data_IF_316798998886
#
_entry.id   IF_316798998886
#
_cell.length_a   1.000
_cell.length_b   1.000
_cell.length_c   1.000
_cell.angle_alpha   90.00
_cell.angle_beta   90.00
_cell.angle_gamma   90.00
#
_symmetry.space_group_name_H-M   'P 1'
#
loop_
_entity.id
_entity.type
_entity.pdbx_description
1 polymer ?
#
# COMPACT_ATOMS: atom_id res chain seq x y z
N UNK A 1 8.20 33.66 -3.85
CA UNK A 1 8.85 31.99 -4.69
C UNK A 1 7.09 32.42 -5.45
N UNK A 2 7.76 32.36 -7.09
CA UNK A 2 6.97 31.60 -7.59
C UNK A 2 6.77 30.10 -7.96
N UNK A 3 5.54 29.91 -7.31
CA UNK A 3 5.57 28.01 -7.59
C UNK A 3 5.06 27.55 -9.28
N UNK A 4 6.09 26.30 -9.49
CA UNK A 4 6.45 25.76 -10.62
C UNK A 4 4.93 25.73 -11.47
N UNK A 5 4.76 26.37 -12.72
CA UNK A 5 3.17 26.24 -13.26
C UNK A 5 3.13 24.42 -13.60
N UNK A 6 1.54 24.01 -12.63
CA UNK A 6 1.11 22.88 -12.87
C UNK A 6 0.85 23.01 -15.31
N UNK A 7 0.13 21.93 -15.03
CA UNK A 7 -0.31 21.87 -16.64
C UNK A 7 -1.65 22.51 -16.04
N UNK A 8 -2.49 22.59 -17.37
CA UNK A 8 -3.87 22.73 -17.62
C UNK A 8 -4.58 21.80 -17.12
N UNK A 9 -4.53 20.43 -18.06
CA UNK A 9 -4.93 19.05 -17.66
C UNK A 9 -4.55 18.25 -16.66
N UNK A 10 -4.44 18.85 -15.06
CA UNK A 10 -4.24 18.24 -14.14
C UNK A 10 -5.32 19.26 -13.06
N UNK A 11 -5.89 18.61 -11.79
CA UNK A 11 -5.21 17.03 -11.67
C UNK A 11 -5.87 16.01 -12.44
N UNK A 12 -5.17 15.07 -12.46
CA UNK A 12 -5.94 13.30 -13.16
C UNK A 12 -6.22 12.36 -12.06
N UNK A 13 -6.74 11.77 -12.20
CA UNK A 13 -7.49 10.73 -11.17
C UNK A 13 -6.74 9.99 -10.36
N UNK A 14 -6.08 9.49 -9.50
CA UNK A 14 -5.66 8.54 -9.28
C UNK A 14 -5.72 6.98 -9.82
N UNK A 15 -6.76 6.80 -9.75
CA UNK A 15 -6.81 5.38 -10.88
C UNK A 15 -6.51 5.23 -11.97
N UNK A 16 -6.07 6.72 -12.79
CA UNK A 16 -5.20 6.12 -13.69
C UNK A 16 -3.96 5.39 -13.91
N UNK A 17 -3.28 5.53 -12.35
CA UNK A 17 -2.34 4.25 -12.13
C UNK A 17 -2.89 3.25 -11.56
N UNK A 18 -2.79 2.34 -11.81
CA UNK A 18 -3.64 1.12 -11.96
C UNK A 18 -2.94 0.69 -10.73
N UNK A 19 -4.04 -0.32 -10.33
CA UNK A 19 -3.60 -0.86 -8.79
C UNK A 19 -2.98 0.06 -7.57
N UNK A 20 -2.92 1.20 -7.86
CA UNK A 20 -2.54 2.31 -6.70
C UNK A 20 -3.74 2.27 -6.04
N UNK A 21 -3.81 2.58 -4.30
CA UNK A 21 -5.24 2.91 -3.61
C UNK A 21 -4.87 4.63 -3.68
N UNK A 22 -6.56 4.89 -3.08
CA UNK A 22 -6.33 6.39 -3.01
C UNK A 22 -5.79 6.88 -1.99
N UNK A 23 -5.72 8.13 -1.72
CA UNK A 23 -4.76 8.88 -0.23
C UNK A 23 -3.94 8.37 -0.27
N UNK A 24 -2.86 8.03 -0.71
CA UNK A 24 -1.27 7.64 -0.95
C UNK A 24 -0.65 8.57 0.24
N UNK A 25 -0.01 8.15 0.78
CA UNK A 25 0.82 9.20 2.07
C UNK A 25 2.45 9.39 1.16
N UNK A 26 2.96 8.73 0.50
CA UNK A 26 4.24 8.93 0.07
C UNK A 26 4.04 8.13 -0.96
N UNK A 27 5.29 8.58 -2.57
CA UNK A 27 6.01 7.92 -3.41
C UNK A 27 7.18 8.69 -3.61
N UNK A 28 8.34 7.31 -4.17
CA UNK A 28 9.24 7.72 -4.81
C UNK A 28 9.78 6.36 -5.58
N UNK A 29 10.15 7.10 -6.83
CA UNK A 29 10.71 6.17 -7.85
C UNK A 29 12.23 5.85 -7.26
N UNK A 30 12.60 4.61 -7.15
CA UNK A 30 13.94 3.56 -7.08
C UNK A 30 14.70 3.75 -8.01
N UNK A 31 15.80 3.09 -7.76
CA UNK A 31 17.44 3.44 -8.34
C UNK A 31 16.97 2.04 -9.18
N UNK A 32 15.94 1.06 -9.28
CA UNK A 32 15.88 0.30 -10.38
C UNK A 32 15.03 0.03 -11.03
N UNK A 33 14.18 1.27 -11.50
CA UNK A 33 13.36 1.96 -12.45
C UNK A 33 11.85 1.27 -11.51
N UNK A 34 11.60 1.11 -10.63
CA UNK A 34 10.04 0.79 -10.55
C UNK A 34 9.72 2.13 -9.25
N UNK A 35 8.42 2.13 -9.44
CA UNK A 35 8.05 3.28 -8.34
C UNK A 35 7.46 2.82 -7.45
N UNK A 36 7.16 3.44 -6.09
CA UNK A 36 6.72 2.70 -4.59
C UNK A 36 5.78 3.81 -4.10
N UNK A 37 4.64 3.09 -3.95
CA UNK A 37 4.11 4.13 -3.25
C UNK A 37 3.73 3.30 -1.70
N UNK A 38 3.25 4.13 -1.11
CA UNK A 38 3.07 4.26 0.28
C UNK A 38 2.14 4.49 0.92
N UNK A 39 1.21 3.41 1.68
CA UNK A 39 -0.14 3.79 2.58
C UNK A 39 -0.61 2.98 3.65
N UNK A 40 -0.33 3.76 4.49
CA UNK A 40 -0.87 3.00 6.09
C UNK A 40 0.42 2.28 6.20
N UNK A 41 0.15 1.25 6.35
CA UNK A 41 1.46 0.19 7.34
C UNK A 41 1.92 -0.23 5.75
N UNK A 42 1.55 -0.20 4.50
CA UNK A 42 1.78 -0.99 3.18
C UNK A 42 2.24 -0.16 2.50
N UNK A 43 3.05 -0.67 1.24
CA UNK A 43 3.71 -0.09 0.62
C UNK A 43 3.25 -1.54 -1.16
N UNK A 44 3.51 -0.76 -2.21
CA UNK A 44 2.74 -0.80 -3.57
C UNK A 44 4.27 -0.82 -4.33
N UNK A 45 4.51 -1.87 -5.01
CA UNK A 45 5.60 -1.40 -6.11
C UNK A 45 4.83 -1.39 -7.51
N UNK A 46 5.13 -0.14 -8.13
CA UNK A 46 4.48 0.11 -9.45
C UNK A 46 5.49 -0.41 -10.51
N UNK A 47 5.12 -0.77 -11.69
CA UNK A 47 6.34 -1.30 -12.71
C UNK A 47 5.64 0.21 -13.97
N UNK A 48 6.65 1.13 -13.85
CA UNK A 48 6.43 2.19 -14.84
C UNK A 48 6.14 1.92 -16.08
N UNK A 49 6.84 0.53 -16.48
CA UNK A 49 6.59 -0.05 -18.17
C UNK A 49 4.93 -0.62 -18.64
N UNK A 50 4.75 -1.16 -17.36
CA UNK A 50 3.24 -1.66 -17.39
C UNK A 50 2.18 -0.74 -17.40
N UNK A 51 2.32 0.34 -16.20
CA UNK A 51 1.74 1.28 -15.80
C UNK A 51 0.36 0.58 -15.16
N UNK A 52 1.07 -0.25 -13.89
CA UNK A 52 0.17 -1.05 -13.19
C UNK A 52 0.89 -1.30 -11.90
N UNK A 53 0.76 -1.73 -10.81
CA UNK A 53 0.97 -2.23 -9.45
C UNK A 53 1.66 -3.71 -9.82
N UNK A 54 2.89 -4.16 -9.51
CA UNK A 54 3.46 -4.77 -10.08
C UNK A 54 2.98 -6.33 -9.69
N UNK A 55 3.19 -7.32 -10.14
CA UNK A 55 2.45 -9.11 -10.17
C UNK A 55 3.95 -9.08 -9.80
N UNK A 56 4.03 -10.34 -8.12
CA UNK A 56 4.92 -10.54 -7.92
C UNK A 56 4.22 -11.64 -6.47
N UNK A 57 5.04 -12.60 -6.12
CA UNK A 57 4.94 -13.59 -4.92
C UNK A 57 6.19 -13.42 -3.76
N UNK A 58 5.58 -12.80 -2.58
CA UNK A 58 4.19 -12.77 -2.13
C UNK A 58 3.50 -11.17 -3.06
N UNK A 59 2.29 -10.97 -3.24
CA UNK A 59 1.37 -9.91 -3.71
C UNK A 59 1.56 -8.89 -3.41
N UNK A 60 1.84 -7.71 -4.17
CA UNK A 60 0.97 -6.48 -3.36
C UNK A 60 0.27 -6.28 -3.15
N UNK A 61 -0.68 -5.44 -1.98
CA UNK A 61 0.35 -4.64 -1.32
C UNK A 61 1.06 -5.51 -0.18
N UNK A 62 2.52 -5.45 0.45
CA UNK A 62 3.09 -5.64 1.37
C UNK A 62 4.02 -5.12 2.50
N UNK A 63 4.16 -5.76 3.57
CA UNK A 63 3.45 -4.52 4.82
C UNK A 63 5.06 -3.78 4.71
N UNK A 64 5.01 -2.50 4.95
CA UNK A 64 6.34 -1.49 5.01
C UNK A 64 7.52 -1.80 5.91
N UNK A 65 7.02 -1.99 7.27
CA UNK A 65 7.89 -2.36 8.64
C UNK A 65 8.61 -3.50 7.93
N UNK A 66 7.73 -5.02 7.49
CA UNK A 66 9.08 -5.39 7.60
C UNK A 66 9.82 -5.46 5.98
N UNK A 67 9.43 -5.09 4.99
CA UNK A 67 10.32 -4.96 3.98
C UNK A 67 10.66 -3.86 3.80
N UNK A 68 10.92 -2.48 4.15
CA UNK A 68 11.39 -1.41 3.95
C UNK A 68 11.92 -1.07 5.57
N UNK A 69 11.76 -1.55 6.93
CA UNK A 69 12.65 -1.09 7.73
C UNK A 69 13.32 -2.58 8.33
N UNK A 70 12.68 -3.58 8.02
CA UNK A 70 13.31 -4.64 8.49
C UNK A 70 13.17 -5.20 9.65
N UNK A 71 11.90 -5.00 10.01
CA UNK A 71 11.21 -5.71 11.27
C UNK A 71 10.95 -7.29 11.00
N UNK A 72 11.54 -8.20 11.53
CA UNK A 72 11.90 -9.43 11.37
C UNK A 72 10.34 -10.10 12.17
N UNK A 73 10.20 -9.32 13.12
CA UNK A 73 8.84 -9.63 13.94
C UNK A 73 7.62 -9.45 13.33
N UNK A 74 7.68 -8.83 11.90
CA UNK A 74 6.26 -8.31 11.65
C UNK A 74 6.17 -9.39 10.36
N UNK A 75 4.93 -10.20 10.08
CA UNK A 75 4.10 -10.64 8.61
C UNK A 75 4.74 -10.03 7.59
N UNK A 76 5.51 -10.84 6.82
CA UNK A 76 5.77 -10.38 5.36
C UNK A 76 4.77 -10.17 4.57
N UNK A 77 3.42 -10.89 4.79
CA UNK A 77 2.50 -10.43 3.61
C UNK A 77 0.96 -10.37 4.60
N UNK A 78 -0.01 -9.66 4.25
CA UNK A 78 -1.45 -10.13 4.61
C UNK A 78 -1.88 -10.65 4.71
N UNK A 79 -1.69 -11.94 4.43
CA UNK A 79 -2.30 -13.32 3.65
C UNK A 79 -2.16 -14.31 4.61
N UNK A 80 -1.13 -14.61 5.29
CA UNK A 80 -0.75 -15.45 6.64
C UNK A 80 -1.53 -15.11 7.53
N UNK A 81 -2.20 -16.10 8.49
CA UNK A 81 -2.85 -15.58 9.27
C UNK A 81 -2.08 -15.36 10.39
N UNK A 82 -2.25 -13.97 10.18
CA UNK A 82 -1.67 -13.23 11.53
C UNK A 82 -2.91 -11.75 11.62
N UNK A 83 -3.23 -11.76 12.05
CA UNK A 83 -4.65 -10.94 12.18
C UNK A 83 -4.75 -10.59 13.06
N UNK A 84 -3.82 -10.47 13.74
CA UNK A 84 -4.01 -9.57 15.62
C UNK A 84 -2.90 -7.88 15.05
N UNK A 85 -3.95 -7.04 15.30
CA UNK A 85 -3.90 -5.72 15.07
C UNK A 85 -3.22 -5.52 16.53
N UNK A 86 -2.78 -4.39 16.74
CA UNK A 86 -2.16 -4.10 17.90
C UNK A 86 -3.25 -2.48 18.27
N UNK A 87 -4.27 -2.38 18.95
CA UNK A 87 -5.03 -1.29 19.05
C UNK A 87 -4.14 -0.36 20.39
N UNK A 88 -3.90 0.66 19.93
CA UNK A 88 -3.04 1.59 20.53
C UNK A 88 -4.22 2.60 21.20
N UNK A 89 -3.51 3.16 23.03
CA UNK A 89 -4.57 4.03 23.05
C UNK A 89 -4.47 5.65 22.53
N UNK A 90 -6.05 5.92 22.48
CA UNK A 90 -6.03 7.33 22.21
C UNK A 90 -4.98 8.65 22.63
N UNK A 91 -4.61 8.30 23.90
CA UNK A 91 -4.27 9.08 24.94
C UNK A 91 -2.59 9.05 24.76
N UNK A 92 -2.03 7.78 24.89
CA UNK A 92 -0.83 7.50 25.43
C UNK A 92 -0.26 6.57 23.65
N UNK A 93 -0.42 6.97 22.51
CA UNK A 93 -0.47 6.05 20.96
C UNK A 93 0.73 5.29 21.33
N UNK A 94 1.95 4.88 22.33
CA UNK A 94 3.09 4.00 22.09
C UNK A 94 2.82 2.90 23.27
N UNK A 95 1.60 3.19 24.30
CA UNK A 95 1.05 1.86 24.76
C UNK A 95 -0.02 0.75 24.25
N UNK A 96 -0.25 -0.27 24.12
CA UNK A 96 -0.71 -1.14 23.14
C UNK A 96 -1.95 -1.30 24.68
N UNK A 97 -3.28 -1.07 24.21
CA UNK A 97 -4.68 -1.50 24.98
C UNK A 97 -5.24 -2.56 24.84
N UNK A 98 -5.26 -3.16 23.37
CA UNK A 98 -5.35 -4.46 23.20
C UNK A 98 -5.22 -4.78 21.94
N UNK A 99 -5.28 -6.28 21.96
CA UNK A 99 -4.90 -7.32 20.60
C UNK A 99 -6.39 -7.83 19.92
N UNK A 100 -6.64 -7.36 18.65
CA UNK A 100 -7.71 -7.24 18.04
C UNK A 100 -7.46 -8.33 16.87
N UNK A 101 -8.45 -9.56 17.04
CA UNK A 101 -8.78 -10.39 15.81
C UNK A 101 -9.16 -9.95 15.15
N UNK A 102 -8.42 -9.58 13.19
CA UNK A 102 -9.79 -8.97 12.67
C UNK A 102 -9.78 -10.26 11.62
N UNK A 103 -10.75 -10.63 12.14
CA UNK A 103 -11.43 -12.06 11.40
C UNK A 103 -12.49 -11.39 10.00
N UNK A 104 -12.24 -10.58 9.52
CA UNK A 104 -12.93 -9.42 8.44
C UNK A 104 -12.26 -8.82 7.54
N UNK A 105 -11.33 -9.31 6.63
CA UNK A 105 -12.51 -8.62 5.21
C UNK A 105 -11.43 -7.85 4.35
N UNK A 106 -10.48 -8.19 3.63
CA UNK A 106 -10.17 -8.30 2.39
C UNK A 106 -10.07 -9.68 1.47
N UNK A 107 -11.32 -10.31 1.27
CA UNK A 107 -11.25 -11.05 0.41
C UNK A 107 -11.03 -10.05 -1.18
N UNK A 108 -9.99 -10.65 -1.71
CA UNK A 108 -9.77 -10.62 -3.35
C UNK A 108 -10.96 -10.26 -3.90
N UNK A 109 -11.92 -9.58 -3.98
CA UNK A 109 -12.50 -9.30 -5.30
C UNK A 109 -11.68 -9.65 -6.83
N UNK A 110 -11.56 -10.74 -6.75
CA UNK A 110 -11.36 -10.96 -8.37
C UNK A 110 -11.98 -9.77 -9.17
N UNK A 111 -11.47 -8.88 -10.05
CA UNK A 111 -11.82 -8.21 -11.11
C UNK A 111 -12.95 -9.47 -11.93
N UNK A 112 -14.25 -8.61 -12.11
CA UNK A 112 -15.34 -9.68 -12.53
C UNK A 112 -14.95 -9.00 -13.87
N UNK A 113 -14.36 -10.05 -14.47
CA UNK A 113 -14.06 -10.24 -16.29
C UNK A 113 -15.57 -10.20 -16.61
N UNK A 114 -16.10 -8.98 -16.99
CA UNK A 114 -17.45 -8.89 -18.31
C UNK A 114 -16.95 -10.34 -19.18
N UNK A 115 -18.21 -10.84 -19.12
CA UNK A 115 -17.98 -11.86 -20.38
C UNK A 115 -19.15 -11.15 -21.27
N UNK A 116 -18.02 -11.72 -22.63
CA UNK A 116 -18.86 -11.25 -23.92
C UNK A 116 -20.34 -11.95 -24.34
#
# INVERSE_FOLDING_TARGET
>A
LKRPPVKSTYPKPISNWEGVPNSIDAALQYTNGYTYFFKDDKYYRFNDRTFTVDQSDPPFPRPTAHWWYGCKNTPSTFTTLGNVRLQKSDEHPDDITNLILDAATDVYQPYSRNGL
#
